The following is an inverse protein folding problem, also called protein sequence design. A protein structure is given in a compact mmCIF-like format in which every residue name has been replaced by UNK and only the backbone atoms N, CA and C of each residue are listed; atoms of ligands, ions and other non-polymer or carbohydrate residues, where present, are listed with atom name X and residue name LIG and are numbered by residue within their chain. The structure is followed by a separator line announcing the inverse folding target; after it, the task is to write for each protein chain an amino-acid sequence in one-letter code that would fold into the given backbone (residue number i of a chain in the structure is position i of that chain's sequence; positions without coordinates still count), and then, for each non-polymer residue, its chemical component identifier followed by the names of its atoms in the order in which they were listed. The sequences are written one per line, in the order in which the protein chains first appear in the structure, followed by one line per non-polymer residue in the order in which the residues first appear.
data_IF_151108761734
#
_entry.id   IF_151108761734
#
_cell.length_a   1.000
_cell.length_b   1.000
_cell.length_c   1.000
_cell.angle_alpha   90.00
_cell.angle_beta   90.00
_cell.angle_gamma   90.00
#
_symmetry.space_group_name_H-M   'P 1'
#
loop_
_entity.id
_entity.type
_entity.pdbx_description
1 polymer ?
#
# COMPACT_ATOMS: atom_id res chain seq x y z
N UNK A 1 -19.29 2.69 -7.54
CA UNK A 1 -18.26 2.69 -7.94
C UNK A 1 -16.72 3.45 -7.38
N UNK A 2 -15.90 2.66 -7.89
CA UNK A 2 -14.68 3.04 -7.30
C UNK A 2 -14.12 3.94 -8.07
N UNK A 3 -13.87 5.35 -7.02
CA UNK A 3 -13.28 6.37 -8.27
C UNK A 3 -11.95 6.10 -7.80
N UNK A 4 -11.46 5.79 -9.36
CA UNK A 4 -10.31 5.68 -9.75
C UNK A 4 -8.67 6.72 -9.45
N UNK A 5 -9.43 7.74 -9.29
CA UNK A 5 -8.43 9.48 -9.02
C UNK A 5 -8.30 9.52 -7.61
N UNK A 6 -8.63 8.96 -6.78
CA UNK A 6 -8.21 8.46 -5.03
C UNK A 6 -6.59 8.40 -4.78
N UNK A 7 -5.47 9.09 -4.93
CA UNK A 7 -4.70 9.07 -4.53
C UNK A 7 -4.18 9.46 -3.06
N UNK A 8 -3.60 8.52 -2.18
CA UNK A 8 -3.48 8.27 -0.66
C UNK A 8 -1.81 8.96 -0.82
N UNK A 9 -1.28 9.73 0.25
CA UNK A 9 -0.07 9.41 0.99
C UNK A 9 0.04 8.08 1.39
N UNK A 10 1.50 8.05 1.42
CA UNK A 10 2.18 7.22 2.56
C UNK A 10 1.66 7.19 3.55
N UNK A 11 1.29 8.09 4.53
CA UNK A 11 0.74 8.13 6.12
C UNK A 11 -0.78 7.11 5.78
N UNK A 12 -1.99 7.77 4.66
CA UNK A 12 -2.73 7.31 4.91
C UNK A 12 -2.73 5.76 4.83
N UNK A 13 -1.97 5.17 3.55
CA UNK A 13 -1.45 3.92 3.21
C UNK A 13 -1.76 2.76 4.83
N UNK A 14 -0.19 3.72 5.60
CA UNK A 14 0.25 3.36 6.44
C UNK A 14 -1.14 2.92 7.90
N UNK A 15 -2.24 3.76 7.84
CA UNK A 15 -3.14 4.18 8.58
C UNK A 15 -4.20 3.15 8.28
N UNK A 16 -4.35 2.60 6.66
CA UNK A 16 -5.37 1.87 5.95
C UNK A 16 -4.93 0.51 6.94
N UNK A 17 -3.33 -0.20 6.78
CA UNK A 17 -3.01 -1.25 6.96
C UNK A 17 -2.42 -1.31 8.64
N UNK A 18 -2.20 -0.36 9.19
CA UNK A 18 -2.16 -0.59 10.56
C UNK A 18 -0.73 -0.58 10.94
N UNK A 19 -0.27 -0.03 9.75
CA UNK A 19 1.58 -0.66 9.72
C UNK A 19 2.33 0.72 10.25
N UNK A 20 3.48 0.97 10.04
CA UNK A 20 4.45 2.21 10.07
C UNK A 20 4.84 2.86 8.76
N UNK A 21 5.01 4.06 9.04
CA UNK A 21 4.78 4.62 7.66
C UNK A 21 6.46 4.54 6.65
N UNK A 22 7.30 3.81 7.83
CA UNK A 22 8.78 3.72 6.74
C UNK A 22 8.50 1.79 6.23
N UNK A 23 7.46 1.07 6.87
CA UNK A 23 7.45 0.18 6.27
C UNK A 23 6.81 -0.18 4.52
N UNK A 24 5.42 0.54 4.78
CA UNK A 24 5.32 1.16 3.26
C UNK A 24 6.20 2.15 2.50
N UNK A 25 6.69 2.86 2.90
CA UNK A 25 8.01 3.46 1.86
C UNK A 25 9.00 2.55 1.10
N UNK A 26 9.25 1.22 2.52
CA UNK A 26 10.24 0.29 1.68
C UNK A 26 9.29 -0.20 0.78
N UNK A 27 8.36 -0.54 0.75
CA UNK A 27 7.35 -1.56 -0.13
C UNK A 27 7.25 -0.49 -1.74
N UNK A 28 6.81 0.50 -1.46
CA UNK A 28 6.69 1.59 -2.46
C UNK A 28 7.97 1.77 -2.95
N UNK A 29 8.89 1.90 -2.12
CA UNK A 29 10.56 2.18 -2.82
C UNK A 29 11.51 1.07 -4.21
N UNK A 30 9.96 -0.27 -3.63
CA UNK A 30 10.74 -1.19 -4.26
C UNK A 30 9.39 -1.81 -5.39
N UNK A 31 8.90 -0.71 -5.60
CA UNK A 31 8.22 -1.14 -7.09
C UNK A 31 8.84 -0.44 -8.51
N UNK A 32 8.14 -1.46 -9.02
CA UNK A 32 8.82 -1.08 -10.19
C UNK A 32 7.71 -0.31 -11.16
N UNK A 33 6.91 0.56 -10.46
CA UNK A 33 6.55 1.36 -11.19
C UNK A 33 6.25 3.30 -10.77
N UNK A 34 6.26 4.26 -11.65
CA UNK A 34 6.62 5.12 -10.91
C UNK A 34 5.78 5.93 -9.93
N UNK A 35 6.01 6.58 -8.63
CA UNK A 35 4.90 7.03 -7.90
C UNK A 35 4.84 8.84 -8.23
N UNK A 36 3.61 9.21 -9.08
CA UNK A 36 3.88 10.85 -8.58
C UNK A 36 4.15 10.80 -7.13
N UNK A 37 5.02 12.54 -7.26
CA UNK A 37 5.08 13.24 -6.00
C UNK A 37 4.33 14.86 -5.67
N UNK A 38 4.20 15.28 -4.97
CA UNK A 38 3.91 16.42 -4.93
C UNK A 38 4.41 16.77 -3.96
N UNK A 39 5.21 17.67 -4.01
CA UNK A 39 6.94 18.58 -3.14
C UNK A 39 7.07 17.20 -2.37
N UNK A 40 6.79 16.83 -1.07
CA UNK A 40 8.00 15.99 -0.33
C UNK A 40 7.24 14.35 -0.14
N UNK A 41 5.11 14.76 -0.58
CA UNK A 41 4.92 13.67 -0.54
C UNK A 41 4.76 12.50 -1.67
N UNK A 42 4.66 11.11 -1.45
CA UNK A 42 4.27 10.74 -2.83
C UNK A 42 2.87 9.88 -2.76
N UNK A 43 2.63 10.48 -4.16
CA UNK A 43 1.03 10.03 -4.36
C UNK A 43 0.47 8.82 -4.74
N UNK A 44 0.20 7.87 -3.86
CA UNK A 44 -0.08 6.12 -4.20
C UNK A 44 -1.52 6.16 -4.84
N UNK A 45 -1.59 5.64 -5.53
CA UNK A 45 -2.84 5.72 -6.44
C UNK A 45 -3.39 4.27 -5.79
N UNK A 46 -4.42 3.83 -5.47
CA UNK A 46 -5.77 3.40 -4.67
C UNK A 46 -5.22 2.09 -5.43
N UNK A 47 -5.58 2.04 -6.89
CA UNK A 47 -5.09 0.45 -7.77
C UNK A 47 -3.80 0.05 -7.05
N UNK A 48 -3.24 0.21 -6.49
CA UNK A 48 -1.91 -0.34 -5.84
C UNK A 48 -1.64 -0.24 -4.23
N UNK A 49 -3.07 -0.91 -3.55
CA UNK A 49 -3.15 -1.07 -2.18
C UNK A 49 -3.24 -2.42 -2.24
N UNK A 50 -3.72 -3.20 -3.36
CA UNK A 50 -3.27 -4.53 -3.02
C UNK A 50 -1.80 -5.06 -3.32
N UNK A 51 -1.29 -4.40 -4.48
CA UNK A 51 0.38 -4.72 -4.58
C UNK A 51 1.43 -4.16 -3.20
N UNK A 52 0.56 -3.18 -2.79
CA UNK A 52 1.39 -2.70 -1.39
C UNK A 52 0.91 -3.55 -0.48
N UNK A 53 0.03 -4.15 0.09
CA UNK A 53 -0.74 -5.31 0.59
C UNK A 53 0.14 -6.97 0.52
N UNK A 54 0.53 -6.93 -0.70
CA UNK A 54 1.46 -7.77 -1.07
C UNK A 54 2.64 -8.08 -0.38
N UNK A 55 3.03 -7.13 -0.75
CA UNK A 55 4.79 -6.67 -0.61
C UNK A 55 4.51 -6.27 1.01
N UNK A 56 3.55 -5.97 1.60
CA UNK A 56 3.97 -5.97 3.29
C UNK A 56 3.65 -7.34 4.25
N UNK A 57 2.75 -8.13 3.14
CA UNK A 57 2.67 -9.51 3.75
C UNK A 57 4.49 -10.85 3.45
N UNK A 58 4.62 -10.16 2.00
CA UNK A 58 6.05 -10.56 2.09
C UNK A 58 7.01 -10.50 2.35
N UNK A 59 6.94 -9.33 3.26
CA UNK A 59 8.00 -8.32 4.53
C UNK A 59 7.75 -8.70 5.92
N UNK A 60 6.64 -9.72 6.22
CA UNK A 60 5.76 -10.12 7.61
C UNK A 60 5.50 -9.05 8.31
N UNK A 61 5.22 -7.77 7.59
CA UNK A 61 5.02 -6.70 8.27
C UNK A 61 3.21 -6.99 8.76
N UNK A 62 2.30 -7.48 7.50
CA UNK A 62 1.28 -8.16 7.74
C UNK A 62 1.03 -9.34 7.51
N UNK A 63 -0.44 -9.66 8.01
CA UNK A 63 -0.51 -11.65 8.59
C UNK A 63 -0.61 -11.62 6.92
N UNK A 64 -0.18 -12.71 6.78
CA UNK A 64 -0.64 -13.61 5.44
C UNK A 64 -2.13 -13.79 5.33
N UNK A 65 -3.10 -13.60 4.91
CA UNK A 65 -4.40 -13.85 4.43
C UNK A 65 -4.23 -15.06 4.53
N UNK A 66 -4.53 -15.57 5.53
CA UNK A 66 -5.30 -17.22 5.71
C UNK A 66 -6.61 -17.27 5.07
N UNK A 67 -6.91 -17.50 3.95
CA UNK A 67 -8.03 -17.52 2.92
C UNK A 67 -8.95 -18.59 3.75
N UNK A 68 -9.92 -17.52 4.21
CA UNK A 68 -11.17 -18.34 5.04
C UNK A 68 -11.94 -18.53 3.59
N UNK A 69 -11.83 -19.81 3.03
CA UNK A 69 -12.87 -20.47 1.91
C UNK A 69 -13.81 -21.01 3.43
N UNK A 70 -15.14 -20.16 3.35
CA UNK A 70 -16.01 -20.59 3.92
C UNK A 70 -17.27 -20.98 2.48
N UNK A 71 -17.41 -22.13 3.14
CA UNK A 71 -18.13 -23.02 2.36
C UNK A 71 -19.40 -22.49 1.39
#
# INVERSE_FOLDING_TARGET
MVNPSSQLTVGDVARIFGVETWQVRRVVDRLDVEIPRFGRYRLIPRVLLGTIAAGLRDSNWLPRQEDNDED
#
